data_IF_592005211887
#
_entry.id   IF_592005211887
#
_cell.length_a   1.000
_cell.length_b   1.000
_cell.length_c   1.000
_cell.angle_alpha   90.00
_cell.angle_beta   90.00
_cell.angle_gamma   90.00
#
_symmetry.space_group_name_H-M   'P 1'
#
loop_
_entity.id
_entity.type
_entity.pdbx_description
1 polymer ?
#
# COMPACT_ATOMS: atom_id res chain seq x y z
N UNK A 1 -5.25 14.32 13.28
CA UNK A 1 -4.29 13.01 13.81
C UNK A 1 -4.74 11.85 12.71
N UNK A 2 -4.00 11.52 12.02
CA UNK A 2 -3.61 10.11 10.68
C UNK A 2 -3.78 9.16 11.87
N UNK A 3 -5.57 8.62 11.06
CA UNK A 3 -6.02 7.62 12.06
C UNK A 3 -5.19 6.13 10.94
N UNK A 4 -3.99 4.96 11.66
CA UNK A 4 -3.37 4.56 10.50
C UNK A 4 -4.17 3.23 10.84
N UNK A 5 -3.95 2.10 9.79
CA UNK A 5 -4.45 0.76 10.19
C UNK A 5 -3.64 0.17 10.69
N UNK A 6 -5.18 -0.85 11.72
CA UNK A 6 -4.59 -1.60 12.92
C UNK A 6 -3.25 -2.18 13.24
N UNK A 7 -2.73 -2.78 12.22
CA UNK A 7 -1.65 -3.18 12.42
C UNK A 7 -0.15 -2.36 12.11
N UNK A 8 -0.53 -0.80 12.22
CA UNK A 8 0.58 0.23 12.50
C UNK A 8 0.52 0.95 13.94
N UNK A 9 1.75 1.12 14.23
CA UNK A 9 1.72 1.78 15.63
C UNK A 9 2.73 2.71 15.85
N UNK A 10 2.47 3.79 15.81
CA UNK A 10 3.55 4.87 15.68
C UNK A 10 3.08 5.87 17.47
N UNK A 11 4.65 6.30 17.99
CA UNK A 11 3.96 7.03 19.05
C UNK A 11 3.76 8.25 19.49
N UNK A 12 2.55 8.49 20.20
CA UNK A 12 1.20 9.21 20.42
C UNK A 12 1.75 10.68 20.23
N UNK A 13 3.10 11.37 20.12
CA UNK A 13 3.34 12.44 20.26
C UNK A 13 3.75 13.24 18.78
N UNK A 14 3.81 12.05 17.72
CA UNK A 14 4.04 12.70 16.27
C UNK A 14 2.48 13.17 15.68
N UNK A 15 2.66 14.29 15.03
CA UNK A 15 1.43 15.21 14.73
C UNK A 15 1.50 14.59 13.09
N UNK A 16 1.66 13.31 13.24
CA UNK A 16 1.21 12.68 12.07
C UNK A 16 -0.71 13.45 11.05
N UNK A 17 -0.54 14.08 10.36
CA UNK A 17 -1.66 14.81 9.41
C UNK A 17 -2.02 14.10 7.71
N UNK A 18 -3.24 13.95 7.75
CA UNK A 18 -3.73 13.82 6.15
C UNK A 18 -2.80 15.11 5.24
N UNK A 19 -2.47 14.41 4.24
CA UNK A 19 -2.04 15.89 3.15
C UNK A 19 -1.18 14.74 2.17
N UNK A 20 -1.15 15.72 1.05
CA UNK A 20 -0.16 15.02 -0.02
C UNK A 20 0.80 15.68 -0.60
N UNK A 21 1.82 15.53 -0.96
CA UNK A 21 2.89 16.11 -2.01
C UNK A 21 3.32 15.43 -3.62
N UNK A 22 3.54 16.18 -4.11
CA UNK A 22 4.62 15.50 -5.48
C UNK A 22 5.88 15.65 -5.19
N UNK A 23 6.15 14.45 -4.83
CA UNK A 23 7.55 14.26 -4.58
C UNK A 23 8.43 13.62 -5.45
N UNK A 24 7.98 13.79 -7.22
CA UNK A 24 9.20 13.81 -7.88
C UNK A 24 8.22 14.37 -9.48
N UNK A 25 8.55 14.21 -10.42
CA UNK A 25 8.03 14.82 -11.93
C UNK A 25 7.24 13.61 -12.23
N UNK A 26 7.56 12.37 -11.40
CA UNK A 26 6.17 10.93 -11.73
C UNK A 26 6.08 10.61 -10.47
N UNK A 27 5.81 11.24 -8.85
CA UNK A 27 5.47 10.38 -7.62
C UNK A 27 4.23 11.55 -7.61
N UNK A 28 3.48 11.48 -6.64
CA UNK A 28 3.09 11.91 -5.18
C UNK A 28 2.64 11.07 -4.52
N UNK A 29 2.81 11.40 -3.16
CA UNK A 29 2.87 10.79 -1.97
C UNK A 29 1.76 11.34 -1.24
N UNK A 30 1.35 10.57 -0.39
CA UNK A 30 -0.44 10.93 0.50
C UNK A 30 0.07 9.91 1.37
N UNK A 31 -0.10 11.00 2.87
CA UNK A 31 -0.54 10.58 4.16
C UNK A 31 -2.16 10.32 4.09
N UNK A 32 -3.17 9.38 4.22
CA UNK A 32 -4.47 8.91 4.06
C UNK A 32 -5.03 7.96 5.34
N UNK A 33 -5.97 8.60 5.63
CA UNK A 33 -6.78 8.47 6.76
C UNK A 33 -7.43 6.96 6.63
N UNK A 34 -6.86 5.70 7.38
CA UNK A 34 -7.57 4.58 7.08
C UNK A 34 -9.05 4.24 6.65
N UNK A 35 -9.92 5.28 7.62
CA UNK A 35 -10.91 5.34 6.61
C UNK A 35 -10.76 5.97 5.53
N UNK A 36 -10.59 6.22 4.68
CA UNK A 36 -10.55 6.79 3.09
C UNK A 36 -9.78 6.02 2.57
N UNK A 37 -9.10 5.15 2.87
CA UNK A 37 -7.82 4.26 2.03
C UNK A 37 -8.90 3.50 0.90
N UNK A 38 -10.10 2.85 1.22
CA UNK A 38 -10.78 2.15 0.44
C UNK A 38 -11.20 2.88 -1.08
N UNK A 39 -12.03 4.07 -0.49
CA UNK A 39 -12.40 4.93 -1.62
C UNK A 39 -11.82 5.81 -2.53
N UNK A 40 -10.39 6.09 -1.62
CA UNK A 40 -9.32 6.23 -2.57
C UNK A 40 -8.49 5.36 -3.47
N UNK A 41 -8.85 4.15 -3.19
CA UNK A 41 -7.80 3.21 -4.23
C UNK A 41 -9.14 2.95 -5.42
N UNK A 42 -10.60 3.18 -4.78
CA UNK A 42 -11.82 2.89 -5.88
C UNK A 42 -11.95 4.20 -6.76
N UNK A 43 -11.27 5.00 -6.51
CA UNK A 43 -11.30 6.38 -7.15
C UNK A 43 -10.53 6.22 -8.76
N UNK A 44 -9.23 5.48 -8.24
CA UNK A 44 -8.45 5.11 -8.89
C UNK A 44 -8.65 4.03 -9.94
N UNK A 45 -9.26 2.86 -9.24
CA UNK A 45 -9.76 1.77 -10.68
C UNK A 45 -10.76 2.66 -11.31
N UNK A 46 -11.02 3.72 -10.53
CA UNK A 46 -12.80 4.21 -11.79
C UNK A 46 -12.24 4.97 -12.48
N UNK A 47 -11.58 5.78 -12.28
CA UNK A 47 -11.06 6.82 -13.32
C UNK A 47 -10.19 6.27 -14.77
N UNK A 48 -9.67 4.53 -14.58
CA UNK A 48 -8.83 3.97 -15.58
C UNK A 48 -10.10 3.18 -16.27
N UNK A 49 -10.65 3.42 -17.77
CA UNK A 49 -11.33 2.48 -18.40
C UNK A 49 -10.45 2.00 -19.51
N UNK A 50 -9.46 0.86 -18.56
CA UNK A 50 -8.77 -0.02 -19.41
C UNK A 50 -8.19 -1.39 -18.83
N UNK A 51 -7.76 -2.24 -19.08
CA UNK A 51 -7.17 -3.35 -18.28
C UNK A 51 -6.28 -2.99 -17.19
N UNK A 52 -6.65 -3.44 -15.94
CA UNK A 52 -5.65 -3.19 -15.00
C UNK A 52 -4.74 -4.56 -14.56
N UNK A 53 -3.95 -3.78 -13.42
CA UNK A 53 -3.20 -5.25 -12.75
C UNK A 53 -3.62 -4.82 -11.53
N UNK A 54 -3.45 -6.21 -10.43
CA UNK A 54 -3.44 -5.87 -8.53
C UNK A 54 -2.14 -6.55 -8.56
N UNK A 55 -1.39 -5.72 -7.38
CA UNK A 55 0.33 -5.93 -6.79
C UNK A 55 -0.13 -6.04 -5.61
N UNK A 56 0.97 -6.69 -4.77
CA UNK A 56 0.52 -7.82 -4.06
C UNK A 56 2.27 -7.93 -3.20
N UNK A 57 2.79 -7.21 -1.86
CA UNK A 57 3.93 -7.06 -2.01
C UNK A 57 3.75 -8.09 -0.37
N UNK A 58 4.47 -9.40 -0.52
CA UNK A 58 3.90 -9.66 1.08
C UNK A 58 5.66 -10.07 1.32
N UNK A 59 6.68 -9.33 2.89
CA UNK A 59 7.18 -9.73 3.86
C UNK A 59 7.37 -11.09 3.35
N UNK A 60 8.82 -11.77 3.21
CA UNK A 60 9.12 -12.93 3.52
C UNK A 60 8.80 -13.35 4.73
N UNK A 61 8.64 -14.68 4.84
CA UNK A 61 9.07 -15.89 6.14
C UNK A 61 10.31 -15.80 7.17
N UNK A 62 10.07 -15.52 8.20
CA UNK A 62 11.96 -15.63 8.67
C UNK A 62 12.22 -16.81 8.55
N UNK A 63 12.37 -17.96 7.58
CA UNK A 63 13.07 -19.14 7.70
C UNK A 63 13.45 -18.87 6.09
N UNK A 64 13.33 -17.53 5.30
CA UNK A 64 13.96 -17.17 4.39
C UNK A 64 14.98 -15.69 4.24
N UNK A 65 14.98 -15.51 5.36
CA UNK A 65 15.87 -14.75 5.84
C UNK A 65 17.13 -14.47 6.26
N UNK A 66 18.16 -13.83 6.15
CA UNK A 66 19.32 -14.05 7.12
C UNK A 66 19.19 -12.78 8.11
N UNK A 67 19.19 -13.80 9.31
CA UNK A 67 19.91 -13.42 10.67
C UNK A 67 21.53 -12.63 10.90
N UNK A 68 21.43 -11.77 11.25
CA UNK A 68 23.10 -11.41 11.43
C UNK A 68 22.90 -11.47 12.26
N UNK A 69 21.72 -11.30 13.42
CA UNK A 69 21.45 -11.70 15.31
C UNK A 69 20.33 -12.19 15.44
N UNK A 70 20.21 -12.78 16.56
CA UNK A 70 18.54 -13.72 16.86
C UNK A 70 17.59 -12.65 16.54
N UNK A 71 16.38 -12.63 15.65
CA UNK A 71 15.68 -11.63 15.60
C UNK A 71 16.23 -9.98 14.81
N UNK A 72 16.98 -10.12 14.58
CA UNK A 72 18.25 -8.50 13.65
C UNK A 72 18.19 -9.19 11.92
N UNK A 73 17.40 -8.58 11.54
CA UNK A 73 17.53 -8.36 9.84
C UNK A 73 18.20 -6.95 9.37
N UNK A 74 19.43 -7.03 8.69
CA UNK A 74 20.35 -6.12 7.83
C UNK A 74 19.32 -5.92 6.44
N UNK A 75 18.84 -6.95 6.21
CA UNK A 75 18.12 -6.18 4.99
C UNK A 75 16.87 -7.46 4.77
N UNK A 76 15.38 -7.08 3.94
CA UNK A 76 14.59 -7.74 4.41
C UNK A 76 14.11 -7.90 2.80
N UNK A 77 13.34 -9.40 2.57
CA UNK A 77 13.13 -9.42 1.38
C UNK A 77 11.46 -9.40 1.22
N UNK A 78 10.69 -9.16 -0.19
CA UNK A 78 9.70 -8.98 -0.41
C UNK A 78 9.23 -10.36 -1.70
N UNK A 79 8.22 -11.08 -1.40
CA UNK A 79 7.69 -11.57 -2.82
C UNK A 79 6.68 -10.60 -3.10
N UNK A 80 6.88 -10.68 -4.39
CA UNK A 80 5.49 -9.80 -5.42
C UNK A 80 5.14 -10.36 -6.42
N UNK A 81 3.35 -10.27 -6.03
CA UNK A 81 2.76 -10.85 -6.52
C UNK A 81 1.67 -10.04 -7.33
N UNK A 82 1.27 -10.89 -8.56
CA UNK A 82 0.43 -9.82 -9.62
C UNK A 82 -0.72 -10.77 -9.68
N UNK A 83 -1.78 -10.17 -10.24
CA UNK A 83 -3.04 -10.70 -11.14
C UNK A 83 -3.48 -9.41 -12.14
N UNK A 84 -2.70 -9.84 -13.35
CA UNK A 84 -2.85 -9.16 -14.48
C UNK A 84 -4.17 -9.51 -15.19
N UNK A 85 -4.37 -8.54 -16.45
CA UNK A 85 -5.36 -8.65 -16.85
C UNK A 85 -6.61 -8.15 -16.23
N UNK A 86 -6.88 -7.67 -15.21
CA UNK A 86 -8.33 -7.31 -14.83
C UNK A 86 -9.23 -6.58 -15.28
N UNK A 87 -10.47 -6.36 -15.25
CA UNK A 87 -11.40 -5.84 -15.18
C UNK A 87 -11.94 -4.60 -13.65
N UNK A 88 -12.02 -3.88 -14.22
CA UNK A 88 -12.72 -2.36 -13.21
C UNK A 88 -13.60 -3.62 -12.28
N UNK A 89 -14.56 -3.99 -12.56
CA UNK A 89 -14.90 -4.73 -11.55
C UNK A 89 -14.71 -6.04 -10.73
N UNK A 90 -13.60 -6.73 -11.19
CA UNK A 90 -12.80 -7.43 -10.59
C UNK A 90 -11.76 -6.99 -9.78
N UNK A 91 -11.73 -5.46 -10.21
CA UNK A 91 -10.35 -5.31 -9.03
C UNK A 91 -10.91 -4.08 -7.98
N UNK A 92 -12.57 -3.58 -7.78
CA UNK A 92 -13.41 -3.23 -6.91
C UNK A 92 -13.78 -4.63 -6.39
N UNK A 93 -13.64 -6.02 -7.01
CA UNK A 93 -14.45 -7.67 -6.07
C UNK A 93 -13.06 -7.43 -5.08
N UNK A 94 -12.30 -7.35 -5.74
CA UNK A 94 -10.87 -8.01 -4.81
C UNK A 94 -10.69 -6.48 -3.30
N UNK A 95 -11.14 -5.33 -3.91
CA UNK A 95 -11.33 -3.89 -2.48
C UNK A 95 -12.50 -4.33 -1.93
N UNK A 96 -13.74 -5.00 -1.94
CA UNK A 96 -14.82 -5.38 -1.44
C UNK A 96 -14.48 -6.71 -0.26
N UNK A 97 -13.51 -7.62 -0.86
CA UNK A 97 -13.36 -9.33 -0.41
C UNK A 97 -12.49 -9.60 0.86
N UNK A 98 -11.13 -8.15 0.60
CA UNK A 98 -9.98 -8.62 0.86
C UNK A 98 -9.39 -6.47 1.07
N UNK A 99 -10.20 -5.52 1.17
CA UNK A 99 -9.62 -4.19 1.47
C UNK A 99 -9.78 -4.25 2.96
N UNK A 100 -10.53 -4.90 3.82
CA UNK A 100 -10.68 -5.00 5.22
C UNK A 100 -9.02 -5.23 5.46
N UNK A 101 -8.66 -6.53 5.16
CA UNK A 101 -7.13 -7.39 5.51
C UNK A 101 -6.29 -6.81 5.36
N UNK A 102 -6.43 -6.52 3.83
CA UNK A 102 -5.02 -5.56 3.26
C UNK A 102 -4.28 -4.47 3.60
N UNK A 103 -5.76 -3.34 4.17
CA UNK A 103 -5.49 -2.07 4.43
C UNK A 103 -5.22 -2.44 6.30
N UNK A 104 -5.36 -3.31 6.80
CA UNK A 104 -5.38 -2.86 8.68
C UNK A 104 -4.16 -4.21 8.71
N UNK A 105 -3.51 -4.95 7.65
CA UNK A 105 -2.61 -5.76 8.02
C UNK A 105 -1.21 -4.49 7.92
N UNK A 106 -0.10 -4.97 8.75
CA UNK A 106 1.32 -4.38 8.62
C UNK A 106 2.46 -4.56 8.17
N UNK A 107 1.94 -6.18 7.04
CA UNK A 107 3.17 -6.51 6.87
C UNK A 107 3.13 -6.52 5.40
N UNK A 108 2.06 -6.18 4.80
CA UNK A 108 1.63 -6.12 3.14
C UNK A 108 1.70 -4.64 2.98
N UNK A 109 2.00 -4.85 1.36
CA UNK A 109 1.80 -3.29 0.44
C UNK A 109 1.24 -3.92 -0.59
N UNK A 110 0.17 -3.15 -0.70
CA UNK A 110 -0.49 -3.55 -2.29
C UNK A 110 -1.12 -2.09 -3.08
N UNK A 111 -1.35 -2.74 -4.62
CA UNK A 111 -2.07 -1.66 -5.25
C UNK A 111 -2.49 -2.23 -6.72
N UNK A 112 -2.87 -1.08 -7.34
CA UNK A 112 -3.05 -1.02 -8.45
C UNK A 112 -2.83 -0.23 -9.65
N UNK A 113 -2.23 -1.23 -10.99
CA UNK A 113 -1.80 -0.12 -12.07
C UNK A 113 -2.26 -0.31 -12.98
N UNK A 114 -1.69 0.25 -14.27
CA UNK A 114 -2.76 0.05 -15.89
C UNK A 114 -1.63 -0.69 -16.79
N UNK A 115 -2.29 -1.77 -17.40
CA UNK A 115 -1.62 -1.64 -18.00
C UNK A 115 -1.33 -1.37 -20.05
N UNK A 116 -1.75 0.12 -19.81
CA UNK A 116 -1.61 0.69 -20.87
C UNK A 116 -1.13 1.94 -20.91
N UNK A 117 -1.61 3.12 -19.72
CA UNK A 117 -0.88 3.99 -19.23
C UNK A 117 -0.19 4.12 -18.39
N UNK A 118 0.21 2.85 -18.01
CA UNK A 118 1.03 2.94 -16.62
C UNK A 118 0.89 3.29 -15.22
N UNK A 119 0.19 3.91 -15.11
CA UNK A 119 -0.07 4.58 -14.11
C UNK A 119 -0.35 3.69 -12.94
N UNK A 120 0.18 3.46 -11.57
CA UNK A 120 -0.31 2.75 -10.49
C UNK A 120 -0.66 3.39 -9.11
N UNK A 121 -1.15 2.98 -8.25
CA UNK A 121 -1.63 3.83 -7.09
C UNK A 121 -0.80 2.59 -5.94
N UNK A 122 0.00 2.89 -5.30
CA UNK A 122 0.59 1.94 -3.77
C UNK A 122 -0.27 2.40 -2.80
N UNK A 123 -0.58 1.46 -1.95
CA UNK A 123 -0.59 1.67 -0.33
C UNK A 123 0.67 0.85 0.69
N UNK A 124 1.21 1.66 1.05
CA UNK A 124 2.67 1.31 1.61
C UNK A 124 2.17 1.62 3.11
N UNK A 125 3.25 0.86 3.90
CA UNK A 125 3.62 1.08 5.27
C UNK A 125 2.64 2.14 5.66
N UNK A 126 2.20 2.38 6.99
CA UNK A 126 1.76 3.55 7.93
C UNK A 126 0.53 4.10 7.38
N UNK A 127 -0.52 3.80 6.12
CA UNK A 127 -1.22 4.96 5.23
C UNK A 127 -0.65 5.43 4.35
N UNK A 128 0.66 5.06 4.09
CA UNK A 128 1.69 5.86 2.85
C UNK A 128 1.29 5.40 1.59
N UNK A 129 -0.03 6.55 0.82
CA UNK A 129 -0.47 6.17 -0.45
C UNK A 129 0.48 6.84 -2.10
N UNK A 130 1.25 5.88 -2.93
CA UNK A 130 1.88 6.51 -3.46
C UNK A 130 1.25 6.26 -5.14
N UNK A 131 0.69 7.62 -5.63
CA UNK A 131 0.56 7.47 -7.23
C UNK A 131 2.17 7.76 -8.30
N UNK A 132 2.36 6.89 -9.02
CA UNK A 132 2.84 6.98 -10.16
C UNK A 132 2.31 6.99 -11.26
N UNK A 133 2.89 8.46 -11.95
CA UNK A 133 2.33 8.31 -13.96
C UNK A 133 3.06 9.10 -14.51
N UNK A 134 3.06 9.05 -15.26
CA UNK A 134 4.00 9.78 -16.70
C UNK A 134 3.18 11.49 -16.80
N UNK A 135 2.19 11.43 -16.43
CA UNK A 135 1.22 12.70 -16.71
C UNK A 135 0.06 12.97 -15.59
N UNK A 136 1.14 13.39 -14.45
CA UNK A 136 0.82 13.52 -12.98
C UNK A 136 -0.64 14.52 -13.09
N UNK A 137 -0.26 15.84 -14.37
CA UNK A 137 -1.46 16.70 -14.37
C UNK A 137 -2.95 15.55 -14.44
N UNK A 138 -3.17 14.72 -14.35
CA UNK A 138 -4.32 13.73 -14.27
C UNK A 138 -4.98 13.68 -13.41
N UNK A 139 -3.97 14.06 -12.55
CA UNK A 139 -4.02 13.75 -11.03
C UNK A 139 -4.22 14.79 -10.24
N UNK A 140 -4.42 15.99 -10.95
CA UNK A 140 -4.04 17.35 -9.71
C UNK A 140 -4.87 17.20 -8.97
N UNK A 141 -6.25 17.26 -9.26
CA UNK A 141 -7.68 17.01 -7.99
C UNK A 141 -7.99 15.52 -7.32
N UNK A 142 -7.23 14.79 -7.90
CA UNK A 142 -7.57 13.39 -7.02
C UNK A 142 -7.73 13.16 -5.45
N UNK A 143 -6.76 13.57 -5.15
CA UNK A 143 -6.59 13.61 -3.40
C UNK A 143 -7.42 14.45 -2.56
N UNK A 144 -7.84 16.08 -3.33
CA UNK A 144 -9.10 17.46 -3.09
C UNK A 144 -9.71 16.55 -3.30
N UNK A 145 -10.67 15.51 -3.96
CA UNK A 145 -11.65 14.79 -4.45
C UNK A 145 -12.14 14.00 -2.67
N UNK A 146 -11.07 13.86 -2.13
CA UNK A 146 -11.01 12.77 -0.40
C UNK A 146 -10.70 13.95 0.68
N UNK A 147 -11.12 15.07 0.16
CA UNK A 147 -10.24 16.36 1.44
C UNK A 147 -9.22 15.92 2.22
N UNK A 148 -8.13 15.59 1.16
CA UNK A 148 -6.39 15.01 1.18
C UNK A 148 -6.16 16.67 0.48
N UNK A 149 -5.89 17.73 1.23
CA UNK A 149 -4.64 18.85 0.61
C UNK A 149 -3.30 18.40 0.42
N UNK A 150 -3.09 19.66 -0.77
CA UNK A 150 -1.37 19.54 -1.40
C UNK A 150 -0.89 20.21 0.09
N UNK A 151 0.25 19.92 0.43
CA UNK A 151 1.01 20.30 1.31
C UNK A 151 2.61 20.40 1.07
N UNK A 152 3.46 21.33 1.63
CA UNK A 152 4.38 21.88 0.90
C UNK A 152 5.59 21.07 0.99
N UNK A 153 5.74 19.86 2.28
CA UNK A 153 6.31 19.46 2.53
C UNK A 153 5.33 18.62 3.54
N UNK A 154 5.32 16.43 3.07
CA UNK A 154 4.65 15.90 3.83
C UNK A 154 5.32 15.37 4.57
N UNK A 155 5.09 15.01 6.14
CA UNK A 155 5.45 14.33 7.10
C UNK A 155 4.75 13.48 6.91
N UNK A 156 5.88 11.59 6.73
CA UNK A 156 5.07 10.75 7.01
C UNK A 156 5.64 10.15 8.15
N UNK A 157 4.94 8.66 8.66
CA UNK A 157 5.39 8.32 9.76
C UNK A 157 7.06 8.02 9.68
N UNK A 158 7.91 7.43 8.64
CA UNK A 158 9.28 7.41 8.50
C UNK A 158 10.30 8.53 8.78
N UNK A 159 9.29 9.78 8.60
CA UNK A 159 10.41 11.04 9.34
C UNK A 159 10.42 11.19 10.68
N UNK A 160 9.92 10.38 11.37
CA UNK A 160 9.00 10.41 12.65
C UNK A 160 9.92 9.31 13.91
N UNK A 161 10.13 8.35 12.85
CA UNK A 161 11.20 7.29 13.83
C UNK A 161 12.38 7.45 14.43
N UNK A 162 12.88 6.93 15.15
CA UNK A 162 13.96 6.96 16.05
C UNK A 162 14.14 5.59 16.88
N UNK A 163 15.21 5.67 17.13
CA UNK A 163 15.96 4.62 18.05
C UNK A 163 15.07 4.66 19.76
N UNK A 164 14.56 5.63 19.83
CA UNK A 164 13.43 6.11 20.80
C UNK A 164 12.03 5.69 20.94
N UNK A 165 12.02 6.33 19.62
CA UNK A 165 10.28 6.35 19.24
C UNK A 165 10.29 5.24 17.73
N UNK A 166 10.61 4.18 17.44
CA UNK A 166 10.40 3.53 16.42
C UNK A 166 8.75 2.91 15.82
N UNK A 167 8.59 3.16 14.86
CA UNK A 167 7.35 2.66 14.40
C UNK A 167 7.24 0.81 14.32
N UNK A 168 5.87 0.63 14.52
CA UNK A 168 5.81 -1.33 14.20
C UNK A 168 4.88 -1.69 13.29
N UNK A 169 5.10 -2.24 12.85
CA UNK A 169 4.03 -2.96 11.77
C UNK A 169 4.26 -4.37 12.20
N UNK A 170 2.97 -4.86 12.37
CA UNK A 170 2.47 -6.34 12.81
C UNK A 170 1.25 -6.46 11.96
N UNK A 171 1.60 -8.18 11.65
CA UNK A 171 0.20 -9.42 11.13
C UNK A 171 -1.03 -8.79 11.43
N UNK A 172 -1.71 -8.49 11.01
CA UNK A 172 -3.60 -8.93 11.41
C UNK A 172 -4.45 -9.73 10.11
N UNK A 173 -4.99 -10.74 11.66
CA UNK A 173 -5.71 -11.68 11.29
C UNK A 173 -7.56 -11.18 11.03
N UNK A 174 -8.07 -11.26 9.96
CA UNK A 174 -9.11 -10.62 9.64
C UNK A 174 -10.30 -11.80 8.96
N UNK A 175 -11.13 -12.16 10.14
CA UNK A 175 -11.90 -13.45 9.86
C UNK A 175 -11.50 -14.32 9.97
N UNK A 176 -10.25 -14.96 10.46
CA UNK A 176 -9.25 -15.89 10.42
C UNK A 176 -8.62 -16.13 9.29
N UNK A 177 -8.14 -15.35 8.42
CA UNK A 177 -7.42 -14.82 7.45
C UNK A 177 -6.34 -14.36 7.88
N UNK A 178 -5.29 -14.12 7.25
CA UNK A 178 -3.86 -13.43 7.00
C UNK A 178 -3.81 -12.56 5.64
N UNK A 179 -2.92 -11.97 5.22
CA UNK A 179 -2.24 -11.72 3.89
C UNK A 179 -1.50 -12.28 3.26
N UNK A 180 -1.02 -13.08 3.69
CA UNK A 180 -0.16 -14.65 3.55
C UNK A 180 -1.06 -15.59 3.06
N UNK A 181 -2.24 -15.59 3.03
CA UNK A 181 -3.42 -16.99 2.53
C UNK A 181 -3.48 -16.08 1.24
N UNK A 182 -4.06 -14.89 0.75
CA UNK A 182 -4.21 -14.75 -0.52
C UNK A 182 -3.46 -15.22 -1.87
N UNK A 183 -2.64 -15.26 -1.64
CA UNK A 183 -1.82 -15.82 -2.89
C UNK A 183 -2.30 -17.38 -3.72
N UNK A 184 -2.63 -17.98 -2.00
CA UNK A 184 -2.74 -19.65 -2.58
C UNK A 184 -4.56 -19.43 -2.95
N UNK A 185 -5.40 -18.38 -2.47
CA UNK A 185 -7.11 -18.14 -2.69
C UNK A 185 -7.19 -17.55 -3.74
N UNK A 186 -5.96 -16.50 -4.66
CA UNK A 186 -6.05 -15.89 -5.84
C UNK A 186 -5.38 -16.60 -6.57
N UNK A 187 -4.61 -18.25 -6.76
CA UNK A 187 -4.20 -18.41 -7.54
C UNK A 187 -5.06 -19.07 -9.02
N UNK A 188 -6.58 -19.66 -8.43
CA UNK A 188 -7.36 -20.54 -9.33
C UNK A 188 -7.93 -19.23 -10.27
N UNK A 189 -7.78 -17.94 -9.84
CA UNK A 189 -7.87 -16.49 -10.52
C UNK A 189 -6.97 -15.85 -11.50
N UNK A 190 -5.61 -16.56 -11.05
CA UNK A 190 -4.56 -16.36 -12.35
C UNK A 190 -3.58 -15.46 -11.32
N UNK A 191 -3.63 -15.58 -9.94
CA UNK A 191 -2.48 -14.36 -9.17
C UNK A 191 -1.34 -15.50 -9.45
N UNK A 192 -0.11 -14.91 -9.57
CA UNK A 192 1.36 -15.81 -9.64
C UNK A 192 2.43 -14.59 -8.77
N UNK A 193 3.44 -15.74 -8.37
CA UNK A 193 4.37 -14.87 -7.63
C UNK A 193 5.37 -14.47 -9.41
N UNK A 194 5.83 -12.98 -9.33
CA UNK A 194 6.50 -11.98 -10.47
C UNK A 194 7.93 -12.24 -9.73
N UNK A 195 8.43 -11.60 -8.63
CA UNK A 195 9.92 -11.95 -8.01
C UNK A 195 10.07 -11.98 -6.72
N UNK A 196 11.02 -12.27 -6.38
CA UNK A 196 11.51 -11.89 -4.65
C UNK A 196 12.36 -10.70 -4.94
N UNK A 197 12.25 -9.53 -4.46
CA UNK A 197 13.41 -8.72 -3.92
C UNK A 197 13.54 -8.16 -2.69
N UNK A 198 15.20 -7.76 -2.80
CA UNK A 198 15.31 -6.89 -1.53
C UNK A 198 14.76 -5.65 -1.50
N UNK A 199 14.18 -4.98 0.18
CA UNK A 199 13.86 -4.10 0.32
C UNK A 199 14.87 -2.86 0.33
#
# INVERSE_FOLDING_TARGET
>A
MLELGKGYQVAADQDLVEGYEQTSETYLTANVGVKKLVEVCQHFIAIHPEPLFFILELLVTADREEEVAPGVLTESHRDVYYLDGCSQEVCLWLLEQYGDLLINDGMSKFGFGCHQSQDEIMLGQYNVVTIYSQQLENYADFFAAHEIFQVNQLVTAWDTFSAQTPGKSERVDYQGKSVYDLPAELKEVGMYLGETRAE
#
